data_IF_971799534374
#
_entry.id   IF_971799534374
#
_cell.length_a   1.000
_cell.length_b   1.000
_cell.length_c   1.000
_cell.angle_alpha   90.00
_cell.angle_beta   90.00
_cell.angle_gamma   90.00
#
_symmetry.space_group_name_H-M   'P 1'
#
loop_
_entity.id
_entity.type
_entity.pdbx_description
1 polymer ?
#
# COMPACT_ATOMS: atom_id res chain seq x y z
N UNK A 1 26.29 13.60 -21.98
CA UNK A 1 25.06 12.21 -21.75
C UNK A 1 24.46 12.83 -20.79
N UNK A 2 23.04 13.04 -21.13
CA UNK A 2 22.26 13.16 -19.89
C UNK A 2 22.52 12.08 -18.73
N UNK A 3 22.26 12.47 -17.38
CA UNK A 3 22.43 11.27 -16.61
C UNK A 3 21.24 10.26 -17.01
N UNK A 4 20.57 8.66 -16.81
CA UNK A 4 19.79 7.93 -17.08
C UNK A 4 19.72 8.19 -15.89
N UNK A 5 18.11 7.74 -15.44
CA UNK A 5 17.44 7.36 -14.31
C UNK A 5 17.99 6.05 -13.94
N UNK A 6 18.17 5.69 -12.98
CA UNK A 6 18.52 4.44 -12.21
C UNK A 6 17.77 4.01 -11.20
N UNK A 7 17.46 3.15 -11.22
CA UNK A 7 15.88 2.14 -10.14
C UNK A 7 16.97 1.21 -10.12
N UNK A 8 17.59 0.55 -8.52
CA UNK A 8 18.48 -1.01 -8.45
C UNK A 8 17.94 -1.19 -7.42
N UNK A 9 17.46 -2.86 -7.34
CA UNK A 9 17.11 -3.36 -6.24
C UNK A 9 17.82 -4.32 -5.66
N UNK A 10 18.16 -4.99 -4.54
CA UNK A 10 19.25 -6.36 -4.10
C UNK A 10 18.10 -6.43 -2.98
N UNK A 11 17.91 -8.48 -3.04
CA UNK A 11 17.49 -8.70 -1.95
C UNK A 11 18.53 -9.73 -1.32
N UNK A 12 18.60 -9.78 0.40
CA UNK A 12 19.21 -10.74 0.73
C UNK A 12 18.39 -11.69 1.63
N UNK A 13 18.71 -12.40 2.32
CA UNK A 13 17.77 -13.80 3.25
C UNK A 13 19.01 -14.12 3.98
N UNK A 14 20.12 -13.90 4.11
CA UNK A 14 21.05 -13.98 5.63
C UNK A 14 20.92 -13.77 6.63
N UNK A 15 20.31 -14.39 7.89
CA UNK A 15 19.84 -14.09 8.80
C UNK A 15 20.81 -13.31 9.52
N UNK A 16 22.01 -12.90 9.21
CA UNK A 16 22.87 -12.13 10.21
C UNK A 16 22.63 -10.75 9.25
N UNK A 17 22.40 -9.66 10.44
CA UNK A 17 21.96 -8.48 9.71
C UNK A 17 23.27 -8.00 8.70
N UNK A 18 24.00 -7.70 9.26
CA UNK A 18 25.70 -7.26 9.05
C UNK A 18 25.99 -7.84 7.59
N UNK A 19 25.57 -9.13 7.22
CA UNK A 19 25.69 -9.67 6.00
C UNK A 19 24.89 -9.65 5.39
N UNK A 20 23.45 -9.16 5.63
CA UNK A 20 22.33 -8.95 4.80
C UNK A 20 22.78 -7.86 3.77
N UNK A 21 23.22 -6.76 4.84
CA UNK A 21 23.38 -5.04 4.62
C UNK A 21 24.61 -5.56 3.29
N UNK A 22 25.65 -6.31 3.80
CA UNK A 22 27.17 -6.53 2.82
C UNK A 22 26.45 -7.26 1.89
N UNK A 23 25.50 -8.06 1.70
CA UNK A 23 25.08 -8.70 0.30
C UNK A 23 24.34 -7.55 -0.81
N UNK A 24 23.28 -7.02 0.13
CA UNK A 24 22.52 -6.09 -0.30
C UNK A 24 23.62 -4.37 -1.29
N UNK A 25 24.09 -4.36 -0.11
CA UNK A 25 25.32 -2.81 -1.07
C UNK A 25 26.15 -3.38 -2.06
N UNK A 26 26.99 -4.57 -2.02
CA UNK A 26 28.01 -5.11 -2.82
C UNK A 26 26.80 -5.04 -4.17
N UNK A 27 25.49 -5.68 -4.19
CA UNK A 27 25.18 -5.97 -5.54
C UNK A 27 24.52 -4.44 -6.12
N UNK A 28 24.22 -3.45 -5.29
CA UNK A 28 23.99 -2.04 -5.45
C UNK A 28 25.22 -1.13 -5.89
N UNK A 29 26.54 -1.40 -5.27
CA UNK A 29 27.81 -0.85 -5.75
C UNK A 29 28.37 -1.50 -7.28
N UNK A 30 27.76 -2.62 -7.10
CA UNK A 30 28.40 -3.25 -8.28
C UNK A 30 27.62 -2.96 -9.91
N UNK A 31 26.35 -2.31 -9.66
CA UNK A 31 25.45 -1.95 -10.95
C UNK A 31 24.68 -0.57 -10.65
N UNK A 32 25.15 0.27 -9.73
CA UNK A 32 25.25 1.50 -9.57
C UNK A 32 25.96 2.73 -10.33
N UNK A 33 25.68 3.07 -11.30
CA UNK A 33 26.68 3.77 -12.16
C UNK A 33 26.25 5.46 -11.75
N UNK A 34 27.23 6.16 -10.70
CA UNK A 34 27.33 7.53 -10.35
C UNK A 34 27.02 7.52 -9.03
N UNK A 35 26.42 8.35 -8.84
CA UNK A 35 25.46 9.31 -6.74
C UNK A 35 23.98 8.28 -7.14
N UNK A 36 23.88 8.17 -5.88
CA UNK A 36 22.56 7.44 -5.05
C UNK A 36 22.12 9.37 -4.80
N UNK A 37 20.59 8.96 -5.13
CA UNK A 37 19.65 10.53 -4.10
C UNK A 37 19.00 9.97 -3.56
N UNK A 38 18.54 8.34 -3.56
CA UNK A 38 17.67 7.80 -2.64
C UNK A 38 17.86 6.15 -2.03
N UNK A 39 17.59 6.52 -1.19
CA UNK A 39 17.05 4.90 -0.40
C UNK A 39 16.10 4.67 -0.03
N UNK A 40 15.50 3.23 -0.30
CA UNK A 40 14.17 2.58 0.02
C UNK A 40 14.45 1.06 0.61
N UNK A 41 14.13 0.95 2.17
CA UNK A 41 14.75 -0.26 2.81
C UNK A 41 13.71 -0.82 3.47
N UNK A 42 13.56 -2.20 2.47
CA UNK A 42 12.62 -3.06 3.86
C UNK A 42 13.17 -4.05 4.21
N UNK A 43 12.48 -4.69 5.82
CA UNK A 43 13.10 -5.68 6.65
C UNK A 43 11.96 -6.43 7.05
N UNK A 44 12.20 -7.61 6.72
CA UNK A 44 11.39 -8.49 8.12
C UNK A 44 11.69 -8.45 9.27
N UNK A 45 10.22 -8.70 10.02
CA UNK A 45 10.33 -8.79 11.47
C UNK A 45 11.33 -9.56 12.63
N UNK A 46 11.76 -10.41 11.54
CA UNK A 46 13.12 -11.28 11.95
C UNK A 46 14.12 -10.93 12.57
N UNK A 47 14.21 -9.51 11.93
CA UNK A 47 15.51 -8.51 12.41
C UNK A 47 14.44 -7.80 13.61
N UNK A 48 13.86 -7.63 14.08
CA UNK A 48 12.94 -6.42 15.18
C UNK A 48 14.26 -6.33 16.18
N UNK A 49 14.82 -6.76 16.73
CA UNK A 49 15.72 -6.89 17.96
C UNK A 49 17.02 -5.59 16.85
N UNK A 50 17.46 -5.68 15.91
CA UNK A 50 18.61 -5.55 15.14
C UNK A 50 18.06 -3.69 14.62
N UNK A 51 16.66 -3.49 14.41
CA UNK A 51 16.30 -2.44 13.95
C UNK A 51 17.06 -1.21 14.05
N UNK A 52 17.18 -1.06 15.50
CA UNK A 52 18.35 0.48 15.71
C UNK A 52 19.58 0.49 15.07
N UNK A 53 19.91 -0.82 15.10
CA UNK A 53 21.59 -1.05 14.01
C UNK A 53 21.34 -0.86 12.65
N UNK A 54 20.58 -0.96 12.28
CA UNK A 54 20.21 -1.15 10.59
C UNK A 54 20.73 0.18 9.75
N UNK A 55 20.50 1.17 10.27
CA UNK A 55 20.53 2.33 9.69
C UNK A 55 21.58 3.08 9.79
N UNK A 56 22.47 2.88 10.82
CA UNK A 56 23.86 3.32 11.02
C UNK A 56 24.81 2.31 10.46
N UNK A 57 24.60 0.95 10.09
CA UNK A 57 25.98 -0.20 9.29
C UNK A 57 25.35 0.29 7.73
N UNK A 58 24.21 0.35 7.53
CA UNK A 58 24.03 1.09 5.89
C UNK A 58 24.67 2.43 5.51
N UNK A 59 24.52 3.11 6.30
CA UNK A 59 25.17 4.14 5.72
C UNK A 59 26.76 4.52 5.85
N UNK A 60 26.97 4.10 6.72
CA UNK A 60 28.87 3.57 6.98
C UNK A 60 29.24 3.07 5.58
N UNK A 61 28.25 2.04 5.23
CA UNK A 61 28.83 0.86 4.03
C UNK A 61 28.58 1.67 2.29
N UNK A 62 27.19 2.23 2.54
CA UNK A 62 26.81 2.78 1.56
C UNK A 62 26.29 4.24 1.94
N UNK A 63 26.91 5.67 1.89
CA UNK A 63 26.34 6.75 2.08
C UNK A 63 25.25 7.16 1.60
N UNK A 64 24.18 7.89 1.67
CA UNK A 64 23.29 7.85 0.51
C UNK A 64 22.45 9.59 1.39
N UNK A 65 21.98 10.33 0.64
CA UNK A 65 21.48 11.40 1.19
C UNK A 65 19.91 11.41 1.63
N UNK A 66 19.24 10.31 1.73
CA UNK A 66 18.05 10.27 1.30
C UNK A 66 17.75 8.45 2.03
N UNK A 67 17.11 8.43 2.87
CA UNK A 67 16.24 7.12 3.31
C UNK A 67 15.29 6.84 3.91
N UNK A 68 14.60 6.26 3.29
CA UNK A 68 13.24 5.83 4.27
C UNK A 68 13.00 4.27 3.82
N UNK A 69 12.24 4.18 4.68
CA UNK A 69 11.99 2.42 4.88
C UNK A 69 11.05 1.87 6.12
N UNK A 70 10.51 0.68 6.24
CA UNK A 70 9.65 0.19 7.11
C UNK A 70 10.39 -1.19 7.68
N UNK A 71 9.98 -2.16 8.75
CA UNK A 71 9.74 -3.55 9.21
C UNK A 71 8.35 -3.77 8.14
N UNK A 72 8.65 -4.80 7.91
CA UNK A 72 7.89 -5.84 7.38
C UNK A 72 7.22 -7.19 7.82
N UNK A 73 5.99 -8.05 7.49
CA UNK A 73 5.88 -9.10 7.79
C UNK A 73 6.47 -10.44 7.15
N UNK A 74 6.66 -9.60 5.56
CA UNK A 74 6.78 -10.73 4.37
C UNK A 74 8.10 -8.97 3.56
N UNK A 75 8.79 -9.95 3.05
CA UNK A 75 9.68 -8.66 2.30
C UNK A 75 9.77 -9.10 0.31
N UNK A 76 9.74 -8.14 -0.01
CA UNK A 76 9.36 -8.40 -1.58
C UNK A 76 10.29 -7.63 -2.40
N UNK A 77 11.03 -8.36 -2.93
CA UNK A 77 12.62 -7.78 -3.63
C UNK A 77 13.09 -8.66 -4.83
N UNK A 78 14.06 -8.38 -5.63
CA UNK A 78 14.49 -8.76 -6.57
C UNK A 78 15.91 -9.89 -6.56
N UNK A 79 16.11 -11.28 -6.31
CA UNK A 79 16.73 -12.21 -6.07
C UNK A 79 17.81 -11.95 -6.82
N UNK A 80 17.69 -11.68 -8.31
CA UNK A 80 18.33 -11.41 -9.66
C UNK A 80 17.60 -10.56 -10.18
N UNK A 81 18.07 -10.21 -11.47
CA UNK A 81 17.46 -9.05 -12.40
C UNK A 81 16.43 -9.41 -13.54
N UNK A 82 15.45 -10.59 -13.08
CA UNK A 82 14.72 -10.73 -13.80
C UNK A 82 13.43 -12.08 -12.81
N UNK A 83 13.89 -12.01 -11.54
CA UNK A 83 12.97 -12.90 -10.36
C UNK A 83 12.77 -12.13 -9.36
N UNK A 84 11.66 -11.56 -9.03
CA UNK A 84 11.20 -11.51 -7.66
C UNK A 84 10.82 -12.41 -6.75
N UNK A 85 10.84 -12.27 -5.51
CA UNK A 85 10.50 -12.75 -4.49
C UNK A 85 9.65 -12.15 -3.43
N UNK A 86 8.92 -12.70 -3.14
CA UNK A 86 8.61 -12.66 -1.82
C UNK A 86 8.99 -13.30 -0.08
N UNK A 87 9.39 -13.49 0.68
CA UNK A 87 9.65 -13.71 1.61
C UNK A 87 9.12 -13.92 2.54
N UNK A 88 8.21 -14.60 3.14
CA UNK A 88 7.59 -14.62 4.00
C UNK A 88 7.77 -15.34 5.14
N UNK A 89 7.43 -15.22 6.54
CA UNK A 89 8.33 -15.68 8.05
C UNK A 89 9.82 -16.10 7.96
N UNK A 90 10.70 -15.39 6.94
CA UNK A 90 12.05 -15.63 7.07
C UNK A 90 12.66 -14.41 7.18
N UNK A 91 13.79 -14.40 7.70
CA UNK A 91 14.86 -13.29 7.55
C UNK A 91 15.22 -12.73 5.89
N UNK A 92 14.91 -11.19 5.50
CA UNK A 92 14.56 -10.92 4.36
C UNK A 92 15.04 -9.15 4.72
N UNK A 93 15.88 -8.50 3.74
CA UNK A 93 16.37 -7.51 3.75
C UNK A 93 16.19 -6.93 2.23
N UNK A 94 15.30 -6.19 2.06
CA UNK A 94 15.28 -5.95 0.42
C UNK A 94 15.88 -4.37 0.72
N UNK A 95 17.02 -3.76 -0.14
CA UNK A 95 16.85 -2.65 -0.51
C UNK A 95 16.91 -2.15 -1.95
N UNK A 96 16.32 -0.94 -2.08
CA UNK A 96 16.48 0.13 -3.41
C UNK A 96 17.31 1.17 -3.14
N UNK A 97 18.02 1.29 -5.12
CA UNK A 97 18.57 2.50 -4.69
C UNK A 97 18.35 2.85 -6.18
N UNK A 98 18.13 4.54 -5.90
CA UNK A 98 17.60 5.03 -6.93
C UNK A 98 18.60 6.18 -7.41
N UNK A 99 19.08 6.67 -8.61
CA UNK A 99 19.58 7.62 -9.25
C UNK A 99 18.58 8.64 -10.01
N UNK A 100 17.92 9.61 -9.71
CA UNK A 100 17.06 10.84 -10.44
C UNK A 100 17.08 11.89 -10.30
N UNK A 101 18.06 11.88 -11.56
CA UNK A 101 18.34 13.36 -12.49
C UNK A 101 17.01 14.19 -12.29
N UNK A 102 17.05 15.59 -12.25
CA UNK A 102 15.97 16.42 -12.13
C UNK A 102 14.73 15.99 -11.38
N UNK A 103 14.93 15.52 -10.52
CA UNK A 103 14.11 14.66 -9.29
C UNK A 103 14.29 15.46 -8.12
N UNK A 104 13.36 16.36 -7.70
CA UNK A 104 13.97 17.00 -5.70
C UNK A 104 12.58 15.95 -5.32
N UNK A 105 13.30 15.43 -3.65
CA UNK A 105 13.27 14.68 -3.07
C UNK A 105 12.86 15.31 -1.87
N UNK A 106 11.48 15.44 -1.07
CA UNK A 106 11.64 16.21 0.00
C UNK A 106 10.92 15.02 0.89
N UNK A 107 12.17 14.74 1.56
CA UNK A 107 11.60 13.78 3.23
C UNK A 107 10.97 14.09 4.27
N UNK A 108 10.24 13.39 5.30
CA UNK A 108 9.42 14.06 6.18
C UNK A 108 9.10 12.77 6.76
N UNK A 109 8.88 12.81 8.70
CA UNK A 109 8.52 12.19 9.55
C UNK A 109 7.29 13.04 10.10
N UNK A 110 6.25 12.81 10.08
CA UNK A 110 5.15 13.39 10.99
C UNK A 110 4.43 12.35 11.55
N UNK A 111 4.49 13.21 12.83
CA UNK A 111 3.77 12.67 14.08
C UNK A 111 2.32 12.88 13.96
N UNK A 112 0.86 11.86 14.71
CA UNK A 112 -0.49 12.09 14.73
C UNK A 112 -0.63 13.51 15.31
N UNK A 113 0.22 14.25 16.25
CA UNK A 113 -0.02 15.65 16.84
C UNK A 113 -0.10 16.83 16.27
N UNK A 114 1.03 16.56 15.18
CA UNK A 114 1.54 17.47 13.70
C UNK A 114 0.43 18.21 12.90
N UNK A 115 -0.35 16.97 13.06
CA UNK A 115 -1.66 17.38 11.76
C UNK A 115 -2.14 18.46 12.28
N UNK A 116 -2.12 19.37 10.48
CA UNK A 116 -3.29 20.10 10.53
C UNK A 116 -4.33 19.89 10.44
N UNK A 117 -5.32 20.65 11.23
CA UNK A 117 -7.41 20.48 11.16
C UNK A 117 -7.22 20.26 10.25
N UNK A 118 -8.63 19.33 9.99
CA UNK A 118 -8.91 18.81 8.50
C UNK A 118 -9.74 20.11 7.90
N UNK A 119 -9.92 21.38 8.52
CA UNK A 119 -10.40 22.60 8.21
C UNK A 119 -9.26 23.45 7.85
N UNK A 120 -8.19 23.18 8.61
CA UNK A 120 -6.95 24.13 8.06
C UNK A 120 -6.72 24.35 6.48
N UNK A 121 -6.12 25.36 6.14
CA UNK A 121 -6.32 25.58 4.66
C UNK A 121 -4.81 24.59 3.98
N UNK A 122 -5.02 24.74 2.46
CA UNK A 122 -4.13 24.07 2.24
C UNK A 122 -2.32 23.94 2.18
N UNK A 123 -2.25 25.34 2.32
CA UNK A 123 -1.36 26.03 3.27
C UNK A 123 -0.55 25.60 4.19
N UNK A 124 -1.38 25.06 4.86
CA UNK A 124 -0.62 24.31 6.33
C UNK A 124 0.14 23.39 6.34
N UNK A 125 -0.90 22.11 5.06
CA UNK A 125 -0.16 20.95 4.33
C UNK A 125 1.26 21.03 3.76
N UNK A 126 0.87 22.17 2.88
CA UNK A 126 1.89 22.36 2.24
C UNK A 126 3.68 22.76 3.18
N UNK A 127 2.99 23.35 4.22
CA UNK A 127 4.41 24.03 5.05
C UNK A 127 4.32 22.83 6.05
N UNK A 128 3.78 21.82 6.24
CA UNK A 128 4.13 20.42 6.80
C UNK A 128 4.91 19.31 5.77
N UNK A 129 4.73 19.57 5.16
CA UNK A 129 5.48 18.67 4.26
C UNK A 129 6.68 19.36 3.16
N UNK A 130 6.70 20.63 3.41
CA UNK A 130 7.71 21.47 2.89
C UNK A 130 7.70 21.64 1.09
N UNK A 131 6.48 21.38 0.60
CA UNK A 131 6.36 20.93 -0.93
C UNK A 131 5.35 21.97 -1.43
N UNK A 132 5.21 22.71 -2.50
CA UNK A 132 4.14 23.62 -2.55
C UNK A 132 3.28 22.70 -3.59
N UNK A 133 2.15 23.27 -4.07
CA UNK A 133 1.07 22.31 -4.22
C UNK A 133 1.82 22.69 -6.20
N UNK A 134 2.02 23.45 -6.59
CA UNK A 134 2.42 23.67 -8.03
C UNK A 134 3.46 22.78 -8.67
N UNK A 135 4.26 22.41 -7.84
CA UNK A 135 5.21 21.29 -7.68
C UNK A 135 4.37 20.15 -8.34
N UNK A 136 3.80 20.07 -8.22
CA UNK A 136 2.34 18.53 -8.37
C UNK A 136 3.32 17.33 -7.71
N UNK A 137 3.62 16.89 -6.34
CA UNK A 137 4.48 16.04 -5.85
C UNK A 137 3.59 14.72 -6.02
N UNK A 138 4.03 13.68 -5.87
CA UNK A 138 3.35 12.30 -5.30
C UNK A 138 4.43 12.02 -4.37
N UNK A 139 3.65 11.15 -3.74
CA UNK A 139 4.25 10.71 -2.17
C UNK A 139 4.73 8.89 -2.06
N UNK A 140 5.34 8.83 -1.38
CA UNK A 140 5.54 7.44 -0.97
C UNK A 140 5.19 7.32 0.74
N UNK A 141 4.54 6.87 1.41
CA UNK A 141 4.15 6.52 2.90
C UNK A 141 4.20 5.80 3.27
N UNK A 142 4.99 5.37 4.58
CA UNK A 142 5.35 4.64 5.62
C UNK A 142 4.97 4.38 6.92
N UNK A 143 3.57 4.56 7.67
CA UNK A 143 3.06 4.76 8.37
C UNK A 143 3.56 3.29 9.27
N UNK A 144 3.58 3.61 10.93
CA UNK A 144 3.42 2.80 11.95
C UNK A 144 1.78 2.54 12.13
N UNK A 145 1.58 1.27 12.35
CA UNK A 145 -0.25 0.54 12.21
C UNK A 145 -0.70 0.99 13.52
N UNK A 146 0.07 1.46 14.25
CA UNK A 146 -0.99 1.89 15.81
C UNK A 146 -0.68 3.69 15.71
N UNK A 147 -0.39 4.02 14.84
CA UNK A 147 -0.43 5.60 14.47
C UNK A 147 -1.57 5.84 14.17
N UNK A 148 -2.59 7.06 15.10
CA UNK A 148 -3.91 7.31 15.19
C UNK A 148 -3.64 8.83 14.10
N UNK A 149 -5.20 8.79 13.56
CA UNK A 149 -5.25 9.45 12.43
C UNK A 149 -4.61 9.56 10.91
N UNK A 150 -4.42 8.39 10.69
CA UNK A 150 -3.75 8.05 9.27
C UNK A 150 -5.17 8.17 8.26
N UNK A 151 -6.28 8.30 8.35
CA UNK A 151 -7.23 8.80 7.06
C UNK A 151 -6.94 10.01 7.05
N UNK A 152 -7.00 11.02 8.29
CA UNK A 152 -7.01 11.90 8.67
C UNK A 152 -5.78 12.76 7.64
N UNK A 153 -4.44 11.67 7.81
CA UNK A 153 -3.50 12.34 7.11
C UNK A 153 -3.71 12.38 5.68
N UNK A 154 -4.71 11.14 5.11
CA UNK A 154 -4.96 10.64 3.80
C UNK A 154 -5.84 11.87 2.96
N UNK A 155 -6.95 12.15 4.33
CA UNK A 155 -8.02 13.12 3.56
C UNK A 155 -7.30 14.44 3.54
N UNK A 156 -6.07 14.76 4.24
CA UNK A 156 -5.55 16.05 4.15
C UNK A 156 -4.36 16.55 2.92
N UNK A 157 -3.92 15.19 2.60
CA UNK A 157 -3.69 15.26 1.57
C UNK A 157 -3.80 15.21 0.50
N UNK A 158 -4.97 14.23 -0.09
CA UNK A 158 -6.23 14.62 -0.78
C UNK A 158 -6.69 16.05 -0.98
N UNK A 159 -7.20 17.00 0.10
CA UNK A 159 -7.07 18.17 0.26
C UNK A 159 -6.20 18.77 -0.71
N UNK A 160 -5.10 18.83 0.41
CA UNK A 160 -4.03 19.55 0.13
C UNK A 160 -3.52 19.71 -1.55
N UNK A 161 -3.30 18.34 -1.78
CA UNK A 161 -2.47 18.21 -3.62
C UNK A 161 -3.65 17.23 -3.81
N UNK A 162 -4.64 17.93 -4.71
CA UNK A 162 -5.73 17.02 -5.29
C UNK A 162 -4.76 16.20 -6.64
N UNK A 163 -5.38 14.98 -7.18
CA UNK A 163 -4.21 14.60 -8.20
C UNK A 163 -2.95 13.68 -7.66
N UNK A 164 -2.34 14.54 -6.74
CA UNK A 164 -0.89 13.70 -6.77
C UNK A 164 -1.51 12.37 -6.12
N UNK A 165 -0.65 11.03 -6.58
CA UNK A 165 -0.54 9.74 -5.89
C UNK A 165 0.17 9.84 -4.65
N UNK A 166 -0.78 8.91 -4.23
CA UNK A 166 0.01 8.51 -2.51
C UNK A 166 0.06 7.16 -2.99
N UNK A 167 1.33 6.67 -2.93
CA UNK A 167 1.35 5.19 -2.64
C UNK A 167 1.76 4.30 -1.22
N UNK A 168 1.48 3.47 -0.63
CA UNK A 168 2.73 3.17 0.55
C UNK A 168 1.97 2.26 1.56
N UNK A 169 1.59 1.75 2.70
CA UNK A 169 1.36 0.90 3.73
C UNK A 169 1.74 1.33 5.25
N UNK A 170 1.16 0.50 5.80
CA UNK A 170 1.10 0.46 7.20
C UNK A 170 2.55 -0.62 7.55
N UNK A 171 3.55 -0.51 8.39
CA UNK A 171 4.56 -1.60 8.74
C UNK A 171 3.85 -2.21 9.64
N UNK A 172 4.66 -3.56 9.16
CA UNK A 172 3.49 -4.67 10.02
C UNK A 172 4.98 -5.84 10.76
N UNK A 173 4.30 -6.84 11.32
CA UNK A 173 5.33 -8.01 11.78
C UNK A 173 4.67 -9.10 11.76
N UNK A 174 5.46 -10.46 11.31
CA UNK A 174 4.83 -11.94 11.29
C UNK A 174 4.40 -12.28 12.30
N UNK A 175 4.68 -11.69 13.12
CA UNK A 175 4.82 -11.91 14.83
C UNK A 175 4.58 -11.15 15.69
N UNK A 176 2.69 -11.66 16.40
CA UNK A 176 1.98 -10.84 17.54
C UNK A 176 3.58 -10.22 19.26
N UNK A 177 3.44 -8.84 19.40
CA UNK A 177 4.04 -8.39 20.49
C UNK A 177 5.68 -7.93 20.11
N UNK A 178 6.13 -8.02 18.76
CA UNK A 178 7.06 -7.21 18.16
C UNK A 178 6.85 -6.14 17.68
N UNK A 179 7.41 -4.67 17.83
CA UNK A 179 6.97 -3.32 17.74
C UNK A 179 7.54 -3.24 15.72
N UNK A 180 6.43 -2.67 15.00
CA UNK A 180 6.87 -2.35 14.10
C UNK A 180 7.81 -1.12 14.34
N UNK A 181 8.76 -1.42 12.92
CA UNK A 181 9.84 -0.04 13.07
C UNK A 181 9.94 0.77 11.75
N UNK A 182 10.18 2.19 11.98
CA UNK A 182 10.28 2.79 10.52
C UNK A 182 11.54 3.34 10.54
N UNK A 183 12.30 3.84 9.56
CA UNK A 183 13.54 3.74 9.11
C UNK A 183 13.50 5.67 8.03
N UNK A 184 14.14 6.25 8.79
CA UNK A 184 14.38 7.61 8.20
C UNK A 184 15.73 8.37 8.23
N UNK A 185 15.92 9.25 7.52
CA UNK A 185 17.31 9.72 6.85
C UNK A 185 17.26 10.70 6.17
N UNK A 186 17.36 12.20 6.22
CA UNK A 186 17.07 13.17 5.50
C UNK A 186 18.37 13.97 4.82
N UNK A 187 19.87 13.06 4.98
CA UNK A 187 21.07 14.01 4.97
C UNK A 187 21.60 14.70 6.05
N UNK A 188 20.58 14.61 7.09
CA UNK A 188 21.73 16.16 8.00
C UNK A 188 20.98 14.94 9.77
N UNK A 189 20.37 14.86 9.77
CA UNK A 189 20.37 14.08 11.50
C UNK A 189 20.52 12.56 11.46
N UNK A 190 21.80 12.43 12.36
CA UNK A 190 22.20 11.19 12.07
C UNK A 190 21.48 10.59 13.63
N UNK A 191 21.13 11.75 14.43
CA UNK A 191 20.69 11.19 15.55
C UNK A 191 19.08 9.91 16.27
N UNK A 192 18.52 10.00 15.42
CA UNK A 192 17.44 9.39 15.06
C UNK A 192 17.26 8.90 13.76
N UNK A 193 17.28 7.87 13.34
CA UNK A 193 17.82 6.77 12.36
C UNK A 193 16.50 6.26 12.54
N UNK A 194 16.06 5.58 13.42
CA UNK A 194 14.66 4.76 13.41
C UNK A 194 13.28 5.65 14.52
N UNK A 195 12.62 5.17 14.39
CA UNK A 195 11.09 6.00 14.69
C UNK A 195 9.95 4.82 15.43
N UNK A 196 9.14 4.50 15.89
CA UNK A 196 8.18 3.43 16.11
C UNK A 196 6.70 4.62 16.44
N UNK A 197 6.87 5.72 15.59
CA UNK A 197 5.34 6.26 15.48
C UNK A 197 5.32 7.28 14.60
N UNK A 198 4.18 7.32 13.83
CA UNK A 198 3.56 8.38 12.64
C UNK A 198 4.05 7.86 11.48
N UNK A 199 4.46 8.76 10.55
CA UNK A 199 4.45 8.22 9.20
C UNK A 199 5.77 8.67 8.52
N UNK A 200 6.88 7.94 7.89
CA UNK A 200 8.19 8.22 7.19
C UNK A 200 7.88 8.19 5.96
N UNK A 201 8.11 9.51 5.18
CA UNK A 201 7.72 9.38 3.22
C UNK A 201 8.55 10.00 2.85
N UNK A 202 8.58 10.65 1.90
CA UNK A 202 8.78 11.06 0.53
C UNK A 202 7.63 11.98 -0.17
N UNK A 203 8.00 12.99 -0.95
CA UNK A 203 7.76 14.06 -1.85
C UNK A 203 8.69 13.75 -2.85
N UNK A 204 8.12 13.60 -3.92
CA UNK A 204 8.90 13.71 -5.28
C UNK A 204 8.14 14.54 -6.10
N UNK A 205 8.97 14.94 -6.79
CA UNK A 205 8.76 16.28 -7.88
C UNK A 205 9.41 16.16 -9.01
N UNK A 206 9.14 17.27 -9.97
CA UNK A 206 10.35 17.38 -11.12
C UNK A 206 10.10 15.89 -12.53
N UNK A 207 11.14 15.83 -12.92
CA UNK A 207 11.23 14.50 -13.66
C UNK A 207 10.81 13.20 -13.44
N UNK A 208 9.80 12.86 -12.71
CA UNK A 208 9.26 11.86 -12.24
C UNK A 208 7.72 11.75 -12.46
N UNK A 209 6.99 11.01 -12.94
CA UNK A 209 5.66 10.04 -12.81
C UNK A 209 5.62 8.98 -12.31
N UNK A 210 4.86 9.06 -11.31
CA UNK A 210 4.07 7.65 -10.31
C UNK A 210 2.95 7.12 -10.68
N UNK A 211 2.69 6.09 -11.66
CA UNK A 211 1.00 5.44 -11.52
C UNK A 211 1.07 4.43 -10.43
N UNK A 212 -0.46 4.38 -10.23
CA UNK A 212 -0.52 3.23 -9.57
C UNK A 212 -1.34 2.59 -9.81
N UNK A 213 -1.20 1.20 -9.58
CA UNK A 213 -2.40 -0.11 -9.59
C UNK A 213 -2.78 -0.73 -8.32
N UNK A 214 -4.69 -0.86 -8.09
CA UNK A 214 -4.92 -1.15 -6.61
C UNK A 214 -5.52 -2.17 -6.76
N UNK A 215 -5.08 -3.23 -6.32
CA UNK A 215 -5.95 -4.58 -6.54
C UNK A 215 -6.57 -5.34 -5.34
N UNK A 216 -8.22 -4.96 -4.97
CA UNK A 216 -8.34 -5.40 -4.05
C UNK A 216 -9.26 -6.74 -3.83
N UNK A 217 -8.96 -7.45 -4.80
CA UNK A 217 -8.63 -8.96 -4.78
C UNK A 217 -10.08 -9.72 -3.90
N UNK A 218 -11.39 -8.79 -3.87
CA UNK A 218 -12.59 -9.39 -3.36
C UNK A 218 -13.92 -9.26 -4.48
N UNK A 219 -14.89 -10.35 -4.63
CA UNK A 219 -15.67 -10.26 -5.81
C UNK A 219 -17.26 -9.92 -4.60
N UNK A 220 -17.95 -9.07 -5.41
CA UNK A 220 -19.16 -8.94 -4.74
C UNK A 220 -20.12 -9.83 -4.39
N UNK A 221 -21.11 -10.22 -3.71
CA UNK A 221 -22.06 -11.32 -3.47
C UNK A 221 -23.54 -10.98 -3.18
N UNK A 222 -24.37 -11.14 -3.80
CA UNK A 222 -25.48 -11.03 -3.31
C UNK A 222 -26.27 -9.44 -4.42
N UNK A 223 -27.05 -9.01 -3.85
CA UNK A 223 -27.52 -7.21 -4.11
C UNK A 223 -26.88 -6.56 -3.69
N UNK A 224 -27.27 -5.09 -3.61
CA UNK A 224 -26.79 -3.64 -3.42
C UNK A 224 -27.84 -3.16 -2.00
N UNK A 225 -27.21 -3.41 -0.71
CA UNK A 225 -28.12 -3.36 0.06
C UNK A 225 -28.05 -1.31 0.42
N UNK A 226 -29.13 -0.68 1.10
CA UNK A 226 -28.86 0.73 1.51
C UNK A 226 -28.94 0.65 3.26
N UNK A 227 -28.02 1.45 3.43
CA UNK A 227 -27.98 1.77 4.98
C UNK A 227 -29.06 2.12 5.12
N UNK A 228 -30.20 2.57 6.01
CA UNK A 228 -31.41 3.31 6.91
C UNK A 228 -30.92 3.23 7.80
N UNK A 229 -30.30 2.68 8.47
CA UNK A 229 -29.94 3.48 10.26
C UNK A 229 -28.80 3.03 10.52
N UNK A 230 -27.26 3.64 10.77
CA UNK A 230 -26.02 3.79 11.12
C UNK A 230 -26.00 4.34 12.57
N UNK A 231 -24.96 4.03 13.53
CA UNK A 231 -24.26 5.01 14.04
C UNK A 231 -22.82 4.87 14.01
N UNK A 232 -21.64 5.31 14.00
CA UNK A 232 -20.49 5.66 14.04
C UNK A 232 -20.08 4.63 12.62
N UNK A 233 -19.75 3.10 13.25
CA UNK A 233 -19.33 2.32 12.74
C UNK A 233 -20.07 1.04 12.29
N UNK A 234 -21.39 0.80 13.03
CA UNK A 234 -22.47 -0.10 13.42
C UNK A 234 -23.67 0.29 12.53
N UNK A 235 -24.02 -1.01 11.52
CA UNK A 235 -25.03 -0.55 10.95
C UNK A 235 -26.25 -1.36 11.41
N UNK A 236 -27.48 -1.18 11.52
CA UNK A 236 -28.21 -1.29 12.38
C UNK A 236 -29.52 -1.47 11.80
N UNK A 237 -29.68 -0.89 10.65
CA UNK A 237 -30.36 -1.45 9.71
C UNK A 237 -30.19 -0.85 8.49
N UNK A 238 -30.63 -1.69 7.40
CA UNK A 238 -30.11 -1.93 6.07
C UNK A 238 -31.83 -2.51 4.98
N UNK A 239 -31.71 -1.63 3.86
CA UNK A 239 -32.81 -1.69 2.64
C UNK A 239 -32.38 -2.95 1.85
N UNK A 240 -32.95 -3.96 1.24
CA UNK A 240 -33.01 -4.48 0.09
C UNK A 240 -33.12 -3.26 -0.99
N UNK A 241 -33.19 -3.94 -2.74
CA UNK A 241 -33.91 -3.34 -3.46
C UNK A 241 -35.31 -3.05 -3.74
N UNK A 242 -35.90 -3.60 -2.94
CA UNK A 242 -37.49 -3.41 -3.46
C UNK A 242 -37.99 -3.05 -2.03
N UNK A 243 -36.60 -1.92 -1.19
CA UNK A 243 -37.28 -1.29 0.29
C UNK A 243 -37.73 -1.79 1.11
N UNK A 244 -37.56 -3.40 0.99
CA UNK A 244 -37.67 -4.41 2.57
C UNK A 244 -36.61 -3.80 3.54
N UNK A 245 -36.62 -3.35 4.28
CA UNK A 245 -35.89 -2.91 6.05
C UNK A 245 -35.70 -4.37 6.54
N UNK A 246 -35.01 -4.33 7.35
CA UNK A 246 -34.52 -5.57 8.41
C UNK A 246 -33.17 -5.29 8.70
N UNK A 247 -32.79 -5.75 9.52
CA UNK A 247 -31.09 -6.44 10.48
C UNK A 247 -30.61 -6.72 9.66
N UNK A 248 -29.05 -5.89 9.02
CA UNK A 248 -28.20 -6.43 9.06
C UNK A 248 -27.77 -7.98 9.17
N UNK A 249 -27.81 -8.59 10.17
CA UNK A 249 -27.67 -9.91 10.07
C UNK A 249 -29.03 -10.63 10.10
N UNK A 250 -29.87 -10.59 9.89
CA UNK A 250 -30.96 -11.29 9.04
C UNK A 250 -30.58 -11.00 7.91
N UNK A 251 -30.47 -10.37 7.28
CA UNK A 251 -30.41 -9.99 5.64
C UNK A 251 -28.60 -10.83 5.08
N UNK A 252 -28.21 -10.70 5.97
CA UNK A 252 -26.62 -11.86 5.59
C UNK A 252 -27.06 -12.97 5.80
N UNK A 253 -27.80 -13.46 7.18
CA UNK A 253 -28.06 -14.69 7.40
C UNK A 253 -28.81 -15.69 5.39
N UNK A 254 -30.37 -14.47 4.86
CA UNK A 254 -30.72 -14.98 3.98
C UNK A 254 -29.71 -14.69 2.68
N UNK A 255 -28.80 -13.69 2.48
CA UNK A 255 -27.69 -14.08 1.66
C UNK A 255 -27.20 -15.22 1.81
N UNK A 256 -26.22 -15.61 3.00
CA UNK A 256 -25.67 -16.69 2.64
C UNK A 256 -26.31 -18.39 2.72
N UNK A 257 -27.87 -18.18 3.05
CA UNK A 257 -28.46 -19.28 3.02
C UNK A 257 -28.53 -19.73 1.16
N UNK A 258 -28.62 -18.56 0.03
CA UNK A 258 -28.27 -18.73 -0.89
C UNK A 258 -27.34 -18.34 -1.88
N UNK A 259 -26.38 -18.56 -1.33
CA UNK A 259 -24.94 -18.89 -1.68
C UNK A 259 -25.11 -20.68 -1.96
N UNK A 260 -24.36 -20.72 -3.27
CA UNK A 260 -23.39 -22.18 -3.41
C UNK A 260 -22.54 -22.50 -1.93
N UNK A 261 -22.31 -24.29 -1.92
CA UNK A 261 -21.79 -24.50 -0.78
C UNK A 261 -20.28 -24.34 -0.53
N UNK A 262 -19.52 -23.86 -1.78
CA UNK A 262 -18.47 -23.04 -1.48
C UNK A 262 -18.19 -22.41 -0.80
N UNK A 263 -19.06 -20.81 -1.28
CA UNK A 263 -18.89 -19.92 -1.23
C UNK A 263 -19.93 -19.54 0.09
N UNK A 264 -20.78 -20.36 0.60
CA UNK A 264 -21.07 -20.14 1.93
C UNK A 264 -20.13 -20.76 3.11
N UNK A 265 -19.26 -21.88 3.01
CA UNK A 265 -17.79 -22.13 3.38
C UNK A 265 -16.61 -21.21 3.48
N UNK A 266 -16.59 -20.10 2.00
CA UNK A 266 -15.54 -19.59 2.32
C UNK A 266 -16.15 -18.34 3.22
N UNK A 267 -17.58 -17.95 3.42
CA UNK A 267 -18.10 -16.31 4.01
C UNK A 267 -17.53 -17.11 5.52
N UNK A 268 -17.39 -18.17 6.05
CA UNK A 268 -17.12 -17.98 7.79
C UNK A 268 -15.67 -17.38 7.66
N UNK A 269 -14.93 -17.59 6.72
CA UNK A 269 -13.79 -16.70 7.22
C UNK A 269 -13.22 -15.24 6.05
N UNK A 270 -13.87 -15.73 5.23
CA UNK A 270 -13.35 -14.60 4.13
C UNK A 270 -14.44 -13.56 3.66
N UNK A 271 -15.75 -13.04 4.57
CA UNK A 271 -16.29 -12.30 4.20
C UNK A 271 -16.62 -10.50 4.64
N UNK A 272 -16.70 -9.86 3.77
CA UNK A 272 -16.17 -8.15 3.86
C UNK A 272 -17.64 -7.70 3.79
N UNK A 273 -17.31 -6.28 3.60
CA UNK A 273 -18.10 -4.91 3.43
C UNK A 273 -17.74 -4.30 2.58
N UNK A 274 -18.11 -4.33 1.33
CA UNK A 274 -17.82 -3.01 0.11
C UNK A 274 -18.43 -1.72 0.35
N UNK A 275 -18.24 -0.75 0.50
CA UNK A 275 -18.63 0.55 0.75
C UNK A 275 -19.13 1.26 -0.41
N UNK A 276 -20.14 1.37 -0.89
CA UNK A 276 -20.01 2.50 -2.49
C UNK A 276 -19.32 3.80 -1.84
N UNK A 277 -18.12 4.04 -2.92
CA UNK A 277 -17.26 5.14 -3.01
C UNK A 277 -17.77 6.60 -3.79
N UNK A 278 -19.13 5.58 -4.72
CA UNK A 278 -19.58 7.21 -5.26
C UNK A 278 -21.41 7.08 -4.89
N UNK A 279 -21.94 7.54 -4.43
CA UNK A 279 -23.27 7.07 -3.88
C UNK A 279 -24.26 8.00 -5.46
N UNK A 280 -24.24 8.44 -5.90
CA UNK A 280 -24.76 8.91 -7.38
C UNK A 280 -24.59 8.19 -8.69
N UNK A 281 -23.78 6.82 -8.39
CA UNK A 281 -23.09 6.18 -9.77
C UNK A 281 -24.43 5.17 -9.78
N UNK A 282 -25.50 5.24 -11.09
CA UNK A 282 -26.53 3.92 -11.01
C UNK A 282 -26.07 2.46 -10.52
N UNK A 283 -25.55 2.48 -11.02
CA UNK A 283 -24.76 0.87 -11.80
C UNK A 283 -23.33 0.96 -10.84
N UNK A 284 -23.16 -0.11 -10.04
CA UNK A 284 -22.05 -0.08 -9.12
C UNK A 284 -21.54 -1.75 -9.64
N UNK A 285 -20.08 -1.46 -10.40
CA UNK A 285 -19.38 -2.72 -10.42
C UNK A 285 -18.11 -2.60 -9.17
N UNK A 286 -17.49 -3.73 -9.69
CA UNK A 286 -16.53 -4.80 -8.22
C UNK A 286 -15.60 -3.68 -7.94
N UNK A 287 -15.54 -2.76 -8.87
CA UNK A 287 -13.68 -1.28 -8.88
C UNK A 287 -15.07 -0.74 -7.79
N UNK A 288 -16.08 -0.68 -7.91
CA UNK A 288 -16.69 0.74 -6.79
C UNK A 288 -16.50 0.82 -5.81
N UNK A 289 -16.77 -0.14 -4.99
CA UNK A 289 -16.66 -0.39 -3.73
C UNK A 289 -14.93 -0.43 -2.81
N UNK A 290 -14.94 0.37 -1.61
CA UNK A 290 -14.18 0.30 -0.47
C UNK A 290 -14.26 -1.29 0.33
N UNK A 291 -13.28 -2.07 0.36
CA UNK A 291 -13.46 -3.33 1.05
C UNK A 291 -13.18 -3.11 2.65
N UNK A 292 -14.13 -3.45 3.18
CA UNK A 292 -14.30 -3.35 4.62
C UNK A 292 -14.15 -4.45 5.60
N UNK A 293 -13.38 -4.91 6.97
CA UNK A 293 -13.63 -6.19 7.50
C UNK A 293 -14.66 -5.88 8.38
N UNK A 294 -16.01 -7.09 8.48
CA UNK A 294 -16.76 -6.68 9.42
C UNK A 294 -15.51 -7.64 11.02
N UNK A 295 -15.79 -6.28 11.54
CA UNK A 295 -15.17 -6.09 13.27
C UNK A 295 -16.08 -7.04 14.12
N UNK A 296 -17.49 -6.91 14.08
CA UNK A 296 -18.38 -7.65 14.82
C UNK A 296 -19.79 -7.68 14.56
N UNK A 297 -20.49 -8.34 15.29
CA UNK A 297 -21.69 -8.78 14.99
C UNK A 297 -22.83 -8.59 16.69
N UNK A 298 -23.60 -8.18 16.80
CA UNK A 298 -24.50 -7.67 17.79
C UNK A 298 -26.21 -8.88 17.41
N UNK A 299 -25.87 -10.27 18.13
CA UNK A 299 -27.02 -10.72 17.86
C UNK A 299 -28.54 -10.28 18.27
N UNK A 300 -28.44 -9.61 19.31
CA UNK A 300 -29.59 -9.14 20.19
C UNK A 300 -30.21 -8.14 19.38
N UNK A 301 -29.36 -6.88 18.71
CA UNK A 301 -29.97 -6.04 17.82
C UNK A 301 -29.70 -6.36 16.16
N UNK A 302 -29.62 -7.63 16.07
CA UNK A 302 -29.21 -7.90 14.39
C UNK A 302 -28.15 -7.33 13.73
N UNK A 303 -27.10 -6.33 14.47
CA UNK A 303 -26.14 -5.21 13.98
C UNK A 303 -25.05 -5.88 14.03
N UNK A 304 -24.34 -5.13 12.34
CA UNK A 304 -22.97 -5.43 11.84
C UNK A 304 -22.11 -4.46 12.61
N UNK A 305 -21.29 -4.27 12.81
CA UNK A 305 -20.01 -3.17 13.26
C UNK A 305 -18.91 -3.59 12.09
N UNK A 306 -18.02 -2.72 11.45
CA UNK A 306 -17.47 -2.44 9.93
C UNK A 306 -16.72 -1.69 10.24
N UNK A 307 -15.34 -2.12 9.79
CA UNK A 307 -13.98 -0.91 9.78
C UNK A 307 -13.80 -0.05 9.69
N UNK A 308 -14.99 1.30 9.51
CA UNK A 308 -15.32 2.17 8.85
C UNK A 308 -16.49 3.04 9.43
N UNK A 309 -16.26 4.25 9.19
CA UNK A 309 -17.27 5.17 9.36
C UNK A 309 -18.88 5.24 8.48
N UNK A 310 -19.72 4.51 9.27
CA UNK A 310 -21.14 4.25 8.54
C UNK A 310 -22.09 5.65 8.58
N UNK A 311 -22.72 6.22 7.50
CA UNK A 311 -23.50 6.75 7.00
C UNK A 311 -24.82 6.45 6.70
N UNK A 312 -25.74 7.06 6.89
CA UNK A 312 -27.29 6.59 6.61
C UNK A 312 -27.14 6.81 5.20
N UNK A 313 -28.18 6.55 4.36
CA UNK A 313 -28.19 6.76 2.91
C UNK A 313 -26.91 5.98 2.25
N UNK A 314 -26.04 5.32 2.69
CA UNK A 314 -24.91 4.61 2.05
C UNK A 314 -25.00 3.00 1.24
N UNK A 315 -24.74 3.43 0.56
CA UNK A 315 -24.97 1.99 0.01
C UNK A 315 -23.58 0.90 -0.02
N UNK A 316 -23.90 -0.44 0.39
CA UNK A 316 -23.12 -1.81 0.64
C UNK A 316 -23.00 -2.60 0.28
N UNK A 317 -22.29 -3.58 -0.04
CA UNK A 317 -22.32 -4.90 -1.05
C UNK A 317 -21.85 -5.88 -0.26
N UNK A 318 -21.92 -7.07 0.40
CA UNK A 318 -21.45 -8.00 0.84
C UNK A 318 -20.37 -8.58 -0.87
N UNK A 319 -19.09 -8.51 -0.22
CA UNK A 319 -17.68 -9.03 -0.77
C UNK A 319 -17.07 -10.91 0.06
N UNK A 320 -16.97 -12.05 -0.67
CA UNK A 320 -16.30 -12.63 -0.62
C UNK A 320 -14.70 -12.58 -1.24
N UNK A 321 -13.31 -13.00 -0.96
CA UNK A 321 -11.98 -13.29 -0.63
C UNK A 321 -11.69 -14.49 -0.96
N UNK A 322 -10.96 -14.75 -2.27
CA UNK A 322 -10.42 -15.78 -2.19
C UNK A 322 -9.16 -15.90 -3.78
N UNK A 323 -8.50 -16.71 -3.46
CA UNK A 323 -7.42 -16.49 -4.47
C UNK A 323 -7.86 -16.24 -6.05
N UNK A 324 -8.64 -17.08 -6.56
CA UNK A 324 -9.48 -16.82 -8.15
C UNK A 324 -9.36 -15.34 -8.22
N UNK A 325 -10.40 -14.94 -7.26
CA UNK A 325 -11.03 -13.50 -7.84
C UNK A 325 -10.10 -12.45 -7.30
N UNK A 326 -8.54 -12.66 -6.25
CA UNK A 326 -7.91 -11.82 -6.02
C UNK A 326 -6.46 -12.02 -7.56
N UNK A 327 -6.31 -13.14 -8.24
CA UNK A 327 -5.87 -13.56 -9.32
C UNK A 327 -6.78 -12.19 -10.37
N UNK A 328 -7.73 -12.96 -11.18
CA UNK A 328 -8.35 -12.29 -11.68
C UNK A 328 -8.41 -11.07 -11.41
N UNK A 329 -8.51 -10.31 -10.73
CA UNK A 329 -8.88 -8.81 -10.42
C UNK A 329 -7.38 -8.61 -10.92
N UNK A 330 -6.27 -8.84 -10.07
CA UNK A 330 -5.27 -8.27 -10.07
C UNK A 330 -4.36 -8.32 -11.86
N UNK A 331 -4.84 -9.28 -12.57
CA UNK A 331 -4.13 -9.83 -13.68
C UNK A 331 -5.34 -8.80 -14.84
N UNK A 332 -6.59 -8.38 -14.79
CA UNK A 332 -7.98 -7.38 -15.07
C UNK A 332 -6.58 -6.38 -15.02
N UNK A 333 -6.89 -5.83 -14.13
CA UNK A 333 -5.76 -4.62 -13.95
C UNK A 333 -4.62 -4.35 -15.01
N UNK A 334 -3.77 -5.12 -14.35
CA UNK A 334 -2.26 -5.52 -15.24
C UNK A 334 -2.44 -5.13 -16.51
N UNK A 335 -3.34 -6.22 -17.22
CA UNK A 335 -3.48 -5.85 -18.48
C UNK A 335 -4.09 -5.00 -18.76
N UNK A 336 -5.16 -3.96 -18.10
CA UNK A 336 -5.62 -3.25 -18.52
C UNK A 336 -4.36 -1.78 -18.79
N UNK A 337 -3.43 -1.78 -17.43
CA UNK A 337 -2.23 -0.98 -17.28
C UNK A 337 -1.60 -1.07 -18.96
N UNK A 338 -1.16 -2.62 -19.09
CA UNK A 338 -0.42 -2.59 -20.31
C UNK A 338 -0.51 -2.32 -21.79
N UNK A 339 -2.17 -2.64 -21.92
CA UNK A 339 -2.92 -2.34 -23.35
C UNK A 339 -2.81 -0.71 -23.08
N UNK A 340 -3.33 0.18 -21.82
CA UNK A 340 -3.12 1.42 -22.25
C UNK A 340 -1.98 2.55 -22.50
N UNK A 341 -0.95 1.89 -21.90
CA UNK A 341 0.48 2.20 -22.04
C UNK A 341 1.40 2.61 -23.43
N UNK A 342 1.33 3.36 -23.95
CA UNK A 342 2.01 3.62 -25.34
C UNK A 342 3.38 2.83 -25.28
N UNK A 343 4.17 3.06 -24.54
CA UNK A 343 5.17 2.19 -24.00
C UNK A 343 5.99 2.03 -22.80
N UNK A 344 6.67 0.95 -22.33
CA UNK A 344 7.02 0.98 -21.01
C UNK A 344 8.52 1.53 -20.69
N UNK A 345 8.97 1.61 -22.50
CA UNK A 345 10.52 2.19 -22.19
C UNK A 345 10.84 3.44 -21.15
N UNK A 346 10.20 3.88 -20.56
CA UNK A 346 10.53 4.98 -19.36
C UNK A 346 10.15 4.94 -17.87
N UNK A 347 9.80 3.06 -17.66
CA UNK A 347 9.69 2.51 -16.36
C UNK A 347 10.88 1.99 -15.47
N UNK A 348 11.09 3.29 -15.00
CA UNK A 348 12.67 2.46 -14.20
C UNK A 348 12.47 1.60 -13.17
N UNK A 349 11.23 1.57 -12.21
CA UNK A 349 11.30 0.58 -11.26
C UNK A 349 9.53 0.20 -10.75
N UNK A 350 9.53 -0.55 -10.03
CA UNK A 350 7.96 -0.08 -9.27
C UNK A 350 8.21 -1.19 -7.42
N UNK A 351 7.16 -0.28 -6.85
CA UNK A 351 6.86 -0.89 -5.40
C UNK A 351 5.93 -1.81 -5.08
N UNK A 352 5.51 -2.53 -4.67
CA UNK A 352 4.50 -3.24 -4.19
C UNK A 352 4.30 -3.13 -2.82
N UNK A 353 2.89 -3.04 -2.28
CA UNK A 353 2.46 -3.11 -0.92
C UNK A 353 0.88 -3.61 -1.25
N UNK A 354 1.65 -5.09 -0.32
CA UNK A 354 0.31 -6.37 -0.66
C UNK A 354 0.18 -6.71 1.04
N UNK A 355 -1.12 -6.41 1.12
CA UNK A 355 -1.77 -6.99 2.47
C UNK A 355 -1.07 -8.39 3.26
N UNK A 356 -0.70 -8.75 4.23
CA UNK A 356 -0.34 -9.56 5.00
C UNK A 356 -1.55 -10.70 4.95
N UNK A 357 -2.43 -10.89 4.56
CA UNK A 357 -2.84 -11.99 3.84
C UNK A 357 -3.17 -12.36 2.59
N UNK A 358 -2.42 -11.98 1.78
CA UNK A 358 -1.71 -12.50 0.91
C UNK A 358 -0.64 -13.53 0.32
N UNK A 359 -0.26 -12.91 -0.50
CA UNK A 359 1.48 -14.31 -0.59
C UNK A 359 0.73 -15.58 -0.67
N UNK A 360 1.84 -16.44 -0.51
CA UNK A 360 1.76 -18.18 -0.45
C UNK A 360 0.58 -18.34 0.51
N UNK A 361 -0.03 -17.87 1.22
CA UNK A 361 -1.10 -17.98 2.55
C UNK A 361 -2.26 -17.92 1.71
N UNK A 362 -2.61 -17.42 0.82
CA UNK A 362 -3.60 -16.89 -0.10
C UNK A 362 -3.67 -18.01 -1.44
N UNK A 363 -2.71 -18.17 -2.42
CA UNK A 363 -2.41 -18.04 -3.46
C UNK A 363 -2.20 -19.84 -3.24
N UNK A 364 -1.43 -20.30 -2.18
CA UNK A 364 -0.92 -21.60 -2.32
C UNK A 364 0.58 -21.87 -2.99
N UNK A 365 0.85 -20.67 -3.53
CA UNK A 365 2.65 -20.66 -4.26
C UNK A 365 2.90 -19.71 -3.62
N UNK A 366 4.55 -19.31 -3.74
CA UNK A 366 4.74 -18.09 -3.49
C UNK A 366 5.28 -17.14 -4.71
N UNK A 367 5.63 -15.91 -4.50
CA UNK A 367 6.07 -14.83 -5.17
C UNK A 367 4.60 -15.12 -6.31
N UNK A 368 3.36 -15.19 -6.38
CA UNK A 368 2.36 -14.81 -6.84
C UNK A 368 2.05 -13.64 -7.59
N UNK A 369 2.13 -12.28 -6.60
CA UNK A 369 1.24 -10.77 -6.90
C UNK A 369 2.95 -10.56 -7.59
N UNK A 370 3.73 -10.50 -7.31
CA UNK A 370 5.13 -10.23 -7.84
C UNK A 370 4.97 -10.24 -9.22
N UNK A 371 5.29 -12.00 -9.00
CA UNK A 371 5.72 -12.76 -10.43
C UNK A 371 4.30 -11.86 -11.72
N UNK A 372 2.92 -12.09 -11.54
CA UNK A 372 1.96 -11.83 -12.04
C UNK A 372 2.72 -10.24 -12.49
N UNK A 373 2.92 -9.27 -12.34
CA UNK A 373 3.12 -8.19 -12.06
C UNK A 373 4.37 -7.99 -12.99
N UNK A 374 5.23 -8.73 -12.91
CA UNK A 374 6.39 -8.70 -13.83
C UNK A 374 5.96 -9.24 -15.20
N UNK A 375 5.10 -9.94 -15.34
CA UNK A 375 4.78 -11.39 -16.68
C UNK A 375 4.14 -9.92 -17.64
N UNK A 376 3.65 -8.68 -16.65
CA UNK A 376 2.99 -7.86 -17.58
C UNK A 376 3.99 -6.33 -18.11
N UNK A 377 4.01 -6.03 -16.36
CA UNK A 377 5.53 -4.55 -16.80
C UNK A 377 7.22 -5.27 -16.54
N UNK A 378 7.44 -5.75 -17.63
CA UNK A 378 8.85 -6.61 -17.84
C UNK A 378 10.10 -5.34 -17.52
N UNK A 379 11.13 -6.51 -17.10
CA UNK A 379 12.48 -5.71 -16.92
C UNK A 379 12.67 -4.53 -15.97
N UNK A 380 11.78 -4.30 -15.26
CA UNK A 380 12.09 -3.25 -14.26
C UNK A 380 12.20 -3.86 -12.85
N UNK A 381 13.41 -3.27 -12.18
CA UNK A 381 12.92 -4.04 -10.64
C UNK A 381 11.78 -3.58 -9.58
N UNK A 382 11.39 -4.74 -8.97
CA UNK A 382 9.85 -4.48 -7.82
C UNK A 382 11.14 -5.02 -6.69
N UNK A 383 10.27 -3.79 -5.49
CA UNK A 383 10.53 -4.22 -3.75
C UNK A 383 9.28 -3.91 -3.42
N UNK A 384 9.32 -3.92 -2.01
CA UNK A 384 8.33 -3.44 -1.42
C UNK A 384 8.12 -4.78 -0.26
N UNK A 385 7.20 -4.63 0.57
CA UNK A 385 6.56 -5.41 1.98
C UNK A 385 5.28 -5.19 1.78
N UNK A 386 5.03 -6.80 2.81
CA UNK A 386 3.42 -7.12 3.10
C UNK A 386 3.05 -6.64 4.14
N UNK A 387 2.51 -5.47 4.17
CA UNK A 387 1.43 -4.33 4.67
C UNK A 387 0.56 -5.11 6.50
N UNK A 388 0.15 -4.18 6.58
CA UNK A 388 -1.01 -4.39 8.24
C UNK A 388 -1.95 -3.39 7.27
N UNK A 389 -2.35 -2.60 5.77
CA UNK A 389 -2.65 -1.66 5.40
C UNK A 389 -2.21 -1.63 4.56
N UNK A 390 -2.53 -1.13 3.17
CA UNK A 390 -2.03 -1.00 2.07
C UNK A 390 -2.62 0.66 1.93
N UNK A 391 -1.72 1.69 1.36
CA UNK A 391 -2.04 3.28 1.09
C UNK A 391 -2.27 3.23 -0.30
N UNK A 392 -3.72 3.25 -1.16
CA UNK A 392 -3.09 3.82 -2.62
C UNK A 392 -4.68 4.34 -3.27
N UNK A 393 -4.70 5.02 -4.53
CA UNK A 393 -5.39 5.75 -4.84
C UNK A 393 -6.89 5.23 -5.31
N UNK A 394 -7.80 5.23 -5.39
CA UNK A 394 -9.19 4.91 -5.95
C UNK A 394 -10.00 6.00 -6.72
N UNK A 395 -10.15 6.00 -7.69
CA UNK A 395 -10.83 6.99 -8.57
C UNK A 395 -10.67 8.27 -8.09
N UNK A 396 -9.73 9.07 -8.06
CA UNK A 396 -8.28 10.19 -7.46
C UNK A 396 -8.68 10.65 -6.41
N UNK A 397 -8.89 9.50 -5.13
CA UNK A 397 -9.11 9.85 -3.83
C UNK A 397 -7.95 8.53 -3.27
N UNK A 398 -7.46 8.91 -2.52
CA UNK A 398 -6.43 7.89 -1.51
C UNK A 398 -7.39 7.37 -0.34
N UNK A 399 -7.05 6.15 -0.15
CA UNK A 399 -7.68 5.07 1.01
C UNK A 399 -6.36 3.73 1.28
N UNK A 400 -6.74 3.93 2.92
CA UNK A 400 -6.24 3.26 3.53
C UNK A 400 -6.99 1.32 3.19
N UNK A 401 -6.19 0.80 2.15
CA UNK A 401 -6.80 -0.75 2.19
C UNK A 401 -7.00 -1.56 3.59
N UNK A 402 -7.49 -2.63 3.16
CA UNK A 402 -7.35 -4.34 3.73
C UNK A 402 -7.54 -4.52 2.10
N UNK A 403 -6.69 -6.39 2.37
CA UNK A 403 -6.52 -7.25 1.30
C UNK A 403 -6.43 -7.38 -0.18
N UNK A 404 -5.58 -5.64 0.16
CA UNK A 404 -5.11 -5.04 -1.27
C UNK A 404 -3.98 -5.41 -1.75
N UNK A 405 -3.69 -5.43 -2.77
CA UNK A 405 -1.97 -5.32 -3.76
C UNK A 405 -2.26 -3.68 -4.19
N UNK A 406 -1.13 -3.26 -3.53
CA UNK A 406 -0.87 -1.57 -4.15
C UNK A 406 0.84 -2.06 -4.81
N UNK A 407 0.49 -1.11 -6.38
CA UNK A 407 1.85 -1.18 -6.58
C UNK A 407 2.04 0.30 -7.23
N UNK A 408 3.17 0.60 -7.01
CA UNK A 408 3.69 2.53 -7.60
C UNK A 408 4.19 1.67 -8.54
N UNK A 409 3.94 2.24 -9.70
CA UNK A 409 4.92 2.45 -10.62
C UNK A 409 5.55 3.68 -11.38
N UNK A 410 7.27 3.72 -11.21
CA UNK A 410 8.07 4.96 -11.70
C UNK A 410 8.82 5.02 -12.41
N UNK A 411 8.05 6.16 -13.67
CA UNK A 411 9.04 6.17 -14.87
C UNK A 411 9.53 7.93 -14.61
N UNK A 412 10.29 8.21 -15.70
CA UNK A 412 10.63 9.25 -15.85
C UNK A 412 9.77 10.46 -16.97
N UNK A 413 9.36 11.75 -16.55
CA UNK A 413 8.40 12.37 -17.71
C UNK A 413 8.92 12.70 -18.81
N UNK A 414 10.84 12.65 -18.81
CA UNK A 414 11.12 12.98 -20.27
C UNK A 414 11.02 12.04 -21.24
N UNK A 415 10.63 12.30 -22.33
CA UNK A 415 11.02 11.28 -23.71
C UNK A 415 12.27 11.01 -24.00
N UNK A 416 12.96 9.99 -23.87
CA UNK A 416 14.38 10.06 -24.41
C UNK A 416 14.32 9.88 -25.80
N UNK A 417 14.73 11.51 -26.30
CA UNK A 417 14.79 11.64 -27.86
C UNK A 417 16.02 11.03 -27.91
N UNK A 418 15.95 9.61 -28.97
CA UNK A 418 17.18 9.36 -29.37
C UNK A 418 18.10 10.00 -30.42
#
# INVERSE_FOLDING_TARGET
MANKMQWINALSINPSLEKAIDEVVDKIKSKLDGNADLGIIFISSAFASDYPRLMPILLDKLPLPCVIGCGGGGIVGMKNDYQPQEIEGNPALSLTVASLPDVEITPFHIIPDDLPDLDSPPSAWCSMFGVEIQKEPNFILLSDPFSAKINELLEGLDFAYPGAVKIGGLASTSTMGVGSGLFYYDGSNSDQLFRTEGTVGIALTGNIQVESIVAQGCRPIGETYQVTKGQRNVILEMSDREGKIDSPLNLLRELINSLSGEDQELAQYALFMGIARDEFKLELGAGDFLIRNLVGVDPKYGAIAVGDKIRTGQRIKFHLRDAKASADDLETLLATYYNNKQSLDQTIGALMFSCLGRGEGLYGKPNFDSQLFLDYVTDIPIAGFFCNGEIGPVAGNTFLHGYTSVFGIFSSKDTVID
#
